data_IF_245518743929
#
_entry.id   IF_245518743929
#
_cell.length_a   1.000
_cell.length_b   1.000
_cell.length_c   1.000
_cell.angle_alpha   90.00
_cell.angle_beta   90.00
_cell.angle_gamma   90.00
#
_symmetry.space_group_name_H-M   'P 1'
#
loop_
_entity.id
_entity.type
_entity.pdbx_description
1 polymer ?
#
# COMPACT_ATOMS: atom_id res chain seq x y z
N UNK A 1 11.47 -13.23 23.46
CA UNK A 1 11.26 -12.08 22.64
C UNK A 1 10.13 -11.65 23.35
N UNK A 2 10.16 -10.10 24.62
CA UNK A 2 8.95 -9.25 25.30
C UNK A 2 8.03 -9.00 24.49
N UNK A 3 7.06 -9.44 24.62
CA UNK A 3 5.85 -9.01 23.58
C UNK A 3 5.67 -7.94 23.86
N UNK A 4 5.73 -7.24 24.84
CA UNK A 4 4.81 -6.02 25.16
C UNK A 4 5.83 -4.96 23.93
N UNK A 5 6.73 -5.16 24.40
CA UNK A 5 8.05 -3.99 23.59
C UNK A 5 7.63 -4.18 22.29
N UNK A 6 7.51 -5.80 21.65
CA UNK A 6 7.33 -5.73 20.05
C UNK A 6 6.27 -5.24 19.54
N UNK A 7 4.81 -5.52 20.23
CA UNK A 7 3.73 -4.60 20.35
C UNK A 7 3.64 -3.62 20.04
N UNK A 8 4.64 -2.51 21.01
CA UNK A 8 4.37 -1.01 20.93
C UNK A 8 5.10 -0.68 20.13
N UNK A 9 6.57 -1.08 19.88
CA UNK A 9 7.57 -0.85 18.68
C UNK A 9 6.59 -1.22 17.28
N UNK A 10 6.35 -2.32 17.19
CA UNK A 10 5.60 -1.69 15.58
C UNK A 10 4.38 -1.37 15.40
N UNK A 11 3.25 -1.26 16.76
CA UNK A 11 2.33 -0.32 16.20
C UNK A 11 2.72 1.01 15.70
N UNK A 12 3.62 1.44 17.01
CA UNK A 12 4.20 2.87 17.00
C UNK A 12 4.76 2.86 15.45
N UNK A 13 5.45 2.26 14.87
CA UNK A 13 6.52 2.46 13.87
C UNK A 13 5.27 2.03 12.16
N UNK A 14 4.71 1.73 12.78
CA UNK A 14 3.23 1.62 11.41
C UNK A 14 2.39 3.05 11.48
N UNK A 15 2.30 2.97 13.03
CA UNK A 15 1.03 4.45 12.76
C UNK A 15 2.06 5.55 12.55
N UNK A 16 3.06 6.44 13.11
CA UNK A 16 4.05 7.15 12.34
C UNK A 16 4.02 6.97 10.69
N UNK A 17 4.65 6.15 10.00
CA UNK A 17 4.85 6.06 8.54
C UNK A 17 3.44 6.32 8.20
N UNK A 18 2.18 5.52 8.49
CA UNK A 18 0.85 6.20 8.29
C UNK A 18 0.57 7.14 8.20
N UNK A 19 0.78 8.28 9.34
CA UNK A 19 0.56 9.46 9.54
C UNK A 19 1.31 10.42 8.17
N UNK A 20 2.47 9.36 8.18
CA UNK A 20 3.60 10.65 7.06
C UNK A 20 3.08 10.52 5.55
N UNK A 21 2.45 8.63 5.32
CA UNK A 21 1.60 8.42 4.17
C UNK A 21 0.76 9.37 4.09
N UNK A 22 -0.44 9.86 5.13
CA UNK A 22 -1.71 10.67 4.79
C UNK A 22 -1.23 11.99 4.73
N UNK A 23 0.00 12.65 5.46
CA UNK A 23 0.07 13.72 4.95
C UNK A 23 0.77 14.03 3.43
N UNK A 24 1.71 13.15 2.92
CA UNK A 24 2.21 12.79 1.69
C UNK A 24 0.75 13.02 0.73
N UNK A 25 0.34 11.90 1.04
CA UNK A 25 -0.98 12.04 0.54
C UNK A 25 -1.99 13.25 0.24
N UNK A 26 -2.25 13.76 1.05
CA UNK A 26 -2.14 15.39 1.18
C UNK A 26 -1.70 15.91 0.26
N UNK A 27 -0.68 16.31 0.44
CA UNK A 27 -0.03 16.91 -0.51
C UNK A 27 0.09 16.63 -1.99
N UNK A 28 0.21 15.44 -2.11
CA UNK A 28 0.48 15.14 -3.69
C UNK A 28 -0.81 14.72 -4.47
N UNK A 29 -1.19 13.89 -4.10
CA UNK A 29 -2.35 13.22 -4.72
C UNK A 29 -3.70 13.40 -4.39
N UNK A 30 -4.12 14.37 -3.29
CA UNK A 30 -5.38 14.99 -3.55
C UNK A 30 -5.24 16.18 -4.25
N UNK A 31 -4.48 16.72 -5.04
CA UNK A 31 -4.73 17.78 -6.26
C UNK A 31 -5.49 16.97 -7.13
N UNK A 32 -5.25 15.55 -7.52
CA UNK A 32 -5.72 14.38 -8.49
C UNK A 32 -7.36 14.12 -8.32
N UNK A 33 -7.23 13.84 -7.13
CA UNK A 33 -8.40 14.00 -6.54
C UNK A 33 -10.26 14.85 -6.56
N UNK A 34 -9.38 15.73 -6.55
CA UNK A 34 -10.11 17.17 -6.38
C UNK A 34 -10.44 17.18 -8.17
N UNK A 35 -9.27 17.15 -8.89
CA UNK A 35 -9.67 17.42 -10.08
C UNK A 35 -10.59 16.02 -10.68
N UNK A 36 -10.72 15.08 -10.28
CA UNK A 36 -11.34 13.64 -10.76
C UNK A 36 -12.66 13.93 -9.93
N UNK A 37 -12.83 14.65 -9.03
CA UNK A 37 -14.39 14.41 -8.47
C UNK A 37 -14.83 15.97 -8.92
N UNK A 38 -14.10 17.23 -9.45
CA UNK A 38 -14.82 18.43 -10.20
C UNK A 38 -14.97 18.27 -11.32
N UNK A 39 -14.78 17.24 -12.26
CA UNK A 39 -15.43 17.00 -13.06
C UNK A 39 -16.43 15.77 -13.73
N UNK A 40 -16.50 14.75 -12.29
CA UNK A 40 -17.77 14.33 -11.84
C UNK A 40 -18.52 15.27 -11.76
N UNK A 41 -18.50 15.88 -10.66
CA UNK A 41 -19.77 17.15 -10.22
C UNK A 41 -20.18 17.81 -11.74
N UNK A 42 -19.27 18.54 -12.67
CA UNK A 42 -19.92 18.79 -13.80
C UNK A 42 -20.48 17.90 -14.84
N UNK A 43 -20.34 16.74 -14.79
CA UNK A 43 -20.76 15.37 -15.36
C UNK A 43 -22.85 15.39 -14.87
N UNK A 44 -22.85 15.38 -13.12
CA UNK A 44 -23.57 15.60 -12.83
C UNK A 44 -24.61 16.72 -13.32
N UNK A 45 -24.02 17.71 -12.83
CA UNK A 45 -25.05 19.41 -13.27
C UNK A 45 -25.20 18.92 -14.76
N UNK A 46 -24.74 18.48 -15.93
CA UNK A 46 -24.84 18.62 -17.16
C UNK A 46 -25.78 17.29 -17.53
N UNK A 47 -25.94 16.08 -16.81
CA UNK A 47 -27.13 15.09 -16.95
C UNK A 47 -28.21 15.01 -15.81
N UNK A 48 -28.34 16.51 -14.71
CA UNK A 48 -29.30 16.72 -14.30
C UNK A 48 -29.59 15.90 -13.04
N UNK A 49 -28.18 15.04 -12.87
CA UNK A 49 -28.46 14.34 -11.52
C UNK A 49 -28.27 15.43 -10.39
N UNK A 50 -27.70 16.36 -10.15
CA UNK A 50 -27.15 17.31 -9.58
C UNK A 50 -27.53 18.58 -9.49
N UNK A 51 -27.80 19.72 -8.75
CA UNK A 51 -27.70 21.21 -9.29
C UNK A 51 -26.83 22.32 -9.04
N UNK A 52 -26.02 22.83 -9.82
CA UNK A 52 -25.07 23.71 -9.62
C UNK A 52 -25.85 24.75 -8.85
N UNK A 53 -25.78 24.90 -7.67
CA UNK A 53 -26.13 25.97 -6.59
C UNK A 53 -25.26 26.37 -5.75
N UNK A 54 -24.75 27.60 -4.87
CA UNK A 54 -24.23 28.12 -3.88
C UNK A 54 -24.67 27.19 -2.36
N UNK A 55 -25.69 26.80 -2.50
CA UNK A 55 -26.32 25.52 -1.73
C UNK A 55 -25.46 24.52 -1.56
N UNK A 56 -25.04 23.52 -2.73
CA UNK A 56 -24.39 22.28 -3.37
C UNK A 56 -22.92 22.83 -2.71
N UNK A 57 -22.66 23.79 -3.63
CA UNK A 57 -20.92 24.13 -3.05
C UNK A 57 -20.19 24.16 -1.40
N UNK A 58 -21.48 24.92 -0.99
CA UNK A 58 -21.49 25.25 0.84
C UNK A 58 -21.49 23.58 1.53
N UNK A 59 -22.10 22.58 1.13
CA UNK A 59 -22.41 21.10 1.54
C UNK A 59 -20.83 20.19 0.98
N UNK A 60 -20.68 20.54 -0.05
CA UNK A 60 -19.51 19.95 -1.04
C UNK A 60 -17.97 20.23 -0.29
N UNK A 61 -18.01 21.55 0.15
CA UNK A 61 -16.48 21.95 0.71
C UNK A 61 -16.67 21.48 2.12
N UNK A 62 -18.12 21.81 2.84
CA UNK A 62 -17.76 20.96 4.10
C UNK A 62 -17.46 19.65 4.29
N UNK A 63 -18.05 18.86 3.22
CA UNK A 63 -17.67 17.55 3.41
C UNK A 63 -16.35 17.11 2.68
N UNK A 64 -15.54 17.87 1.50
CA UNK A 64 -14.22 17.46 1.62
C UNK A 64 -13.25 17.89 2.54
N UNK A 65 -13.65 19.60 3.17
CA UNK A 65 -12.94 19.52 4.71
C UNK A 65 -12.99 18.85 5.38
N UNK A 66 -13.92 18.68 5.96
CA UNK A 66 -14.31 17.05 7.23
C UNK A 66 -13.54 15.29 6.23
N UNK A 67 -13.81 15.45 5.35
CA UNK A 67 -12.64 14.52 4.80
C UNK A 67 -10.90 14.27 4.66
N UNK A 68 -10.79 15.70 3.98
CA UNK A 68 -9.31 15.59 4.56
C UNK A 68 -8.60 15.97 5.91
N UNK A 69 -9.44 16.56 6.45
CA UNK A 69 -9.03 17.02 7.78
C UNK A 69 -8.55 15.28 8.87
N UNK A 70 -9.61 13.91 8.38
CA UNK A 70 -9.16 12.93 9.24
C UNK A 70 -8.27 12.34 8.31
N UNK A 71 -7.64 12.70 7.53
CA UNK A 71 -6.84 11.66 6.60
C UNK A 71 -5.36 11.72 7.09
N UNK A 72 -4.68 12.39 7.97
CA UNK A 72 -3.53 11.73 8.98
C UNK A 72 -3.73 10.50 9.63
N UNK A 73 -5.04 10.44 10.43
CA UNK A 73 -5.25 10.06 11.67
C UNK A 73 -5.43 8.54 10.78
N UNK A 74 -6.47 8.66 9.67
CA UNK A 74 -6.84 7.40 8.84
C UNK A 74 -5.69 6.96 8.35
N UNK A 75 -4.79 7.72 7.92
CA UNK A 75 -3.40 7.26 7.17
C UNK A 75 -2.45 6.52 8.43
N UNK A 76 -2.22 6.57 9.76
CA UNK A 76 -1.93 6.65 10.64
C UNK A 76 -2.31 4.86 11.36
N UNK A 77 -4.40 4.59 11.14
CA UNK A 77 -4.25 3.77 11.87
C UNK A 77 -4.51 2.48 10.64
N UNK A 78 -4.25 3.17 9.50
CA UNK A 78 -3.94 2.17 8.15
C UNK A 78 -2.56 1.86 8.62
N UNK A 79 -1.82 2.31 8.33
CA UNK A 79 -0.44 2.05 8.89
C UNK A 79 0.09 1.73 9.85
N UNK A 80 -1.11 1.58 10.59
CA UNK A 80 -0.52 0.60 11.86
C UNK A 80 -0.97 -1.01 11.86
N UNK A 81 -2.06 -1.03 10.73
CA UNK A 81 -2.76 -2.15 10.35
C UNK A 81 -1.43 -3.08 9.55
N UNK A 82 -0.96 -2.24 8.82
CA UNK A 82 0.36 -2.67 7.73
C UNK A 82 1.68 -2.95 8.43
N UNK A 83 2.11 -2.04 9.31
CA UNK A 83 3.16 -2.07 10.51
C UNK A 83 3.16 -3.59 11.27
N UNK A 84 1.43 -3.30 11.80
CA UNK A 84 1.27 -4.98 12.48
C UNK A 84 1.51 -5.83 11.21
N UNK A 85 1.48 -6.30 10.63
CA UNK A 85 1.70 -7.30 9.48
C UNK A 85 3.21 -7.14 9.11
N UNK A 86 3.83 -6.07 9.16
CA UNK A 86 5.23 -6.19 8.56
C UNK A 86 6.14 -6.09 10.06
N UNK A 87 6.01 -5.73 10.88
CA UNK A 87 6.42 -6.30 12.20
C UNK A 87 6.51 -7.68 12.47
N UNK A 88 5.54 -8.13 12.15
CA UNK A 88 5.01 -9.84 12.42
C UNK A 88 6.03 -10.81 11.39
N UNK A 89 6.13 -9.91 10.18
CA UNK A 89 7.04 -10.81 8.85
C UNK A 89 8.11 -10.90 9.08
N UNK A 90 9.08 -9.78 9.90
CA UNK A 90 10.59 -9.07 10.24
C UNK A 90 10.32 -10.10 11.62
N UNK A 91 9.58 -10.13 12.44
CA UNK A 91 9.69 -11.01 13.55
C UNK A 91 10.26 -12.96 12.93
N UNK A 92 9.67 -13.32 11.97
CA UNK A 92 9.88 -14.72 11.62
C UNK A 92 10.41 -14.61 10.61
N UNK A 93 11.36 -13.31 9.76
CA UNK A 93 12.01 -13.63 9.09
C UNK A 93 13.60 -12.89 8.65
N UNK A 94 13.80 -12.42 10.50
CA UNK A 94 14.85 -11.76 10.67
C UNK A 94 16.37 -12.09 10.57
N UNK A 95 16.24 -13.67 11.26
CA UNK A 95 17.59 -14.61 10.44
C UNK A 95 17.70 -14.99 9.64
N UNK A 96 16.94 -14.67 8.66
CA UNK A 96 16.95 -14.75 6.85
C UNK A 96 17.37 -13.70 6.40
N UNK A 97 17.14 -12.74 6.64
CA UNK A 97 17.47 -11.78 6.25
C UNK A 97 19.58 -11.20 6.08
N UNK A 98 19.59 -10.18 5.41
CA UNK A 98 20.74 -9.95 5.09
C UNK A 98 21.75 -9.96 6.84
N UNK A 99 22.95 -10.39 7.12
CA UNK A 99 23.54 -9.87 8.55
C UNK A 99 24.03 -8.51 8.50
N UNK A 100 23.93 -8.09 9.67
CA UNK A 100 23.94 -6.27 10.06
C UNK A 100 23.01 -5.81 10.68
N UNK A 101 23.45 -4.26 10.86
CA UNK A 101 22.28 -3.75 11.75
C UNK A 101 20.70 -4.19 11.15
N UNK A 102 20.03 -3.78 12.51
CA UNK A 102 18.32 -3.81 12.27
C UNK A 102 17.64 -3.34 11.38
N UNK A 103 17.81 -1.95 10.83
CA UNK A 103 17.72 -1.29 9.45
C UNK A 103 18.06 -1.81 8.23
N UNK A 104 19.07 -2.31 8.30
CA UNK A 104 19.45 -2.84 7.02
C UNK A 104 18.80 -3.92 6.52
N UNK A 105 18.33 -4.89 7.47
CA UNK A 105 17.52 -5.67 7.56
C UNK A 105 15.79 -5.30 7.24
N UNK A 106 15.27 -4.47 7.86
CA UNK A 106 14.11 -4.04 7.71
C UNK A 106 13.87 -3.02 5.97
N UNK A 107 15.11 -2.47 5.73
CA UNK A 107 14.85 -2.12 4.72
C UNK A 107 14.58 -2.91 3.28
N UNK A 108 15.34 -4.33 3.51
CA UNK A 108 15.18 -5.54 2.30
C UNK A 108 14.63 -6.12 2.63
N UNK A 109 13.39 -6.13 3.61
CA UNK A 109 12.15 -6.70 4.03
C UNK A 109 11.19 -5.74 2.96
N UNK A 110 11.15 -4.53 3.80
CA UNK A 110 10.15 -3.19 2.73
C UNK A 110 9.98 -3.33 1.73
N UNK A 111 11.67 -3.81 0.89
CA UNK A 111 11.48 -3.66 -0.74
C UNK A 111 11.04 -5.05 -0.89
N UNK A 112 11.13 -5.83 -0.22
CA UNK A 112 10.32 -7.58 -0.69
C UNK A 112 8.93 -7.35 -1.02
N UNK A 113 8.41 -6.52 0.40
CA UNK A 113 7.06 -6.56 0.67
C UNK A 113 6.17 -5.63 -0.18
N UNK A 114 6.89 -4.62 -0.30
CA UNK A 114 6.19 -3.61 -1.34
C UNK A 114 6.41 -3.80 -2.80
N UNK A 115 7.33 -4.68 -3.09
CA UNK A 115 7.18 -5.47 -4.50
C UNK A 115 6.31 -6.21 -4.53
N UNK A 116 5.92 -6.76 -3.45
CA UNK A 116 4.93 -8.01 -3.23
C UNK A 116 3.67 -7.58 -3.17
N UNK A 117 3.47 -6.43 -2.15
CA UNK A 117 1.93 -7.03 -2.24
C UNK A 117 1.47 -5.21 -2.18
N UNK A 118 2.05 -4.65 -3.04
CA UNK A 118 1.67 -2.90 -3.64
C UNK A 118 2.24 -3.47 -5.44
N UNK A 119 3.67 -3.16 -5.63
CA UNK A 119 3.74 -2.77 -6.53
C UNK A 119 3.36 -4.23 -7.54
N UNK A 120 3.75 -5.29 -7.69
CA UNK A 120 2.96 -6.28 -8.36
C UNK A 120 1.56 -6.28 -8.45
N UNK A 121 0.71 -5.98 -7.92
CA UNK A 121 -0.73 -5.44 -7.07
C UNK A 121 -1.09 -4.80 -8.49
N UNK A 122 -0.68 -3.39 -7.53
CA UNK A 122 -0.71 -2.36 -8.80
C UNK A 122 -0.31 -2.13 -10.45
N UNK A 123 0.50 -2.63 -10.39
CA UNK A 123 0.55 -2.91 -12.18
C UNK A 123 -0.36 -4.20 -12.65
N UNK A 124 -1.05 -4.49 -12.12
CA UNK A 124 -2.00 -5.41 -12.62
C UNK A 124 -3.31 -4.68 -12.06
N UNK A 125 -3.79 -3.99 -11.68
CA UNK A 125 -4.92 -3.41 -11.16
C UNK A 125 -4.40 -1.84 -10.21
N UNK A 126 -3.74 -0.95 -11.13
CA UNK A 126 -3.88 0.16 -10.72
C UNK A 126 -4.68 1.26 -10.09
N UNK A 127 -4.79 1.72 -9.29
CA UNK A 127 -5.31 2.57 -8.11
C UNK A 127 -5.79 4.00 -8.87
N UNK A 128 -7.20 3.67 -9.66
CA UNK A 128 -7.74 4.90 -9.92
C UNK A 128 -8.52 5.70 -9.08
N UNK A 129 -8.39 6.97 -9.26
CA UNK A 129 -9.60 8.21 -8.55
C UNK A 129 -10.52 7.40 -8.51
N UNK A 130 -11.84 7.45 -6.94
CA UNK A 130 -12.92 6.82 -6.83
C UNK A 130 -13.98 7.46 -7.76
N UNK A 131 -13.80 8.88 -8.54
CA UNK A 131 -14.71 8.89 -9.33
C UNK A 131 -14.31 8.37 -10.74
N UNK A 132 -13.63 7.62 -11.42
CA UNK A 132 -12.91 6.67 -12.07
C UNK A 132 -13.29 5.25 -12.21
N UNK A 133 -14.52 5.13 -12.96
CA UNK A 133 -15.05 3.70 -12.79
C UNK A 133 -16.50 3.45 -12.72
N UNK A 134 -17.04 2.34 -12.37
CA UNK A 134 -18.19 1.84 -12.14
C UNK A 134 -18.39 1.76 -10.51
N UNK A 135 -19.37 2.56 -9.66
CA UNK A 135 -19.90 2.17 -8.52
C UNK A 135 -20.39 0.89 -7.95
N UNK A 136 -20.85 0.06 -9.17
CA UNK A 136 -21.38 -1.20 -9.05
C UNK A 136 -20.19 -1.99 -9.03
N UNK A 137 -19.40 -2.29 -9.69
CA UNK A 137 -18.05 -2.93 -9.50
C UNK A 137 -17.07 -2.87 -8.42
N UNK A 138 -16.93 -2.07 -7.58
CA UNK A 138 -16.36 -1.30 -6.60
C UNK A 138 -16.11 -2.62 -5.32
N UNK A 139 -17.11 -3.73 -5.17
CA UNK A 139 -16.70 -4.13 -4.40
C UNK A 139 -15.74 -5.55 -5.35
N UNK A 140 -16.01 -5.81 -6.49
CA UNK A 140 -15.67 -7.00 -7.81
C UNK A 140 -13.91 -6.42 -7.30
N UNK A 141 -13.67 -4.76 -8.00
CA UNK A 141 -12.26 -4.29 -8.13
C UNK A 141 -11.25 -4.50 -6.64
N UNK A 142 -12.20 -4.53 -5.59
CA UNK A 142 -11.70 -4.63 -4.02
C UNK A 142 -11.60 -6.07 -4.31
N UNK A 143 -11.96 -6.96 -4.62
CA UNK A 143 -11.47 -8.43 -4.57
C UNK A 143 -10.27 -8.87 -5.40
N UNK A 144 -10.57 -8.42 -6.71
CA UNK A 144 -9.26 -8.96 -7.48
C UNK A 144 -8.29 -8.17 -6.87
N UNK A 145 -8.43 -7.05 -6.27
CA UNK A 145 -6.74 -6.57 -5.40
C UNK A 145 -6.58 -7.39 -4.47
N UNK A 146 -7.06 -7.38 -3.47
CA UNK A 146 -7.01 -8.39 -2.51
C UNK A 146 -6.54 -9.87 -2.61
N UNK A 147 -6.96 -10.36 -3.54
CA UNK A 147 -6.82 -11.46 -4.15
C UNK A 147 -5.77 -11.60 -4.70
N UNK A 148 -4.96 -10.60 -5.77
CA UNK A 148 -3.85 -10.62 -6.09
C UNK A 148 -2.61 -10.40 -5.16
N UNK A 149 -3.01 -9.52 -4.14
CA UNK A 149 -1.96 -9.32 -3.12
C UNK A 149 -2.10 -10.62 -2.20
N UNK A 150 -2.53 -11.34 -2.22
CA UNK A 150 -2.66 -12.97 -1.19
C UNK A 150 -1.78 -13.85 -2.25
N UNK A 151 -2.49 -14.34 -3.41
CA UNK A 151 -1.50 -14.70 -4.26
C UNK A 151 0.34 -14.29 -4.57
N UNK A 152 0.25 -12.98 -4.82
CA UNK A 152 1.46 -12.27 -4.61
C UNK A 152 2.46 -12.24 -3.56
N UNK A 153 1.76 -12.39 -1.98
CA UNK A 153 2.09 -12.01 -0.87
C UNK A 153 2.70 -13.74 -0.41
N UNK A 154 1.54 -14.80 -0.82
CA UNK A 154 1.62 -15.91 -0.37
C UNK A 154 2.53 -17.04 -1.38
N UNK A 155 2.83 -16.60 -2.43
CA UNK A 155 3.59 -17.01 -3.44
C UNK A 155 5.33 -16.79 -3.22
N UNK A 156 5.41 -15.51 -2.66
CA UNK A 156 6.53 -14.70 -2.21
C UNK A 156 7.31 -15.73 -1.20
N UNK A 157 6.76 -15.93 -0.18
CA UNK A 157 6.64 -16.56 1.22
C UNK A 157 7.25 -18.22 0.87
N UNK A 158 5.72 -19.03 0.16
CA UNK A 158 6.29 -19.99 -0.73
C UNK A 158 8.09 -20.42 -1.18
N UNK A 159 7.91 -19.32 -2.31
CA UNK A 159 9.60 -19.66 -2.87
C UNK A 159 9.89 -18.95 -2.23
N UNK A 160 10.28 -17.93 -0.76
CA UNK A 160 11.53 -18.09 0.00
C UNK A 160 12.10 -19.54 0.67
N UNK A 161 10.82 -20.34 0.95
CA UNK A 161 11.15 -21.22 1.41
C UNK A 161 12.01 -22.16 0.59
N UNK A 162 11.62 -22.42 -0.66
CA UNK A 162 12.07 -22.90 -1.90
C UNK A 162 13.65 -22.83 -1.78
N UNK A 163 13.59 -21.60 -1.88
CA UNK A 163 15.21 -20.96 -1.92
C UNK A 163 16.04 -21.06 -0.82
N UNK A 164 15.69 -21.46 0.62
CA UNK A 164 16.49 -22.12 1.63
C UNK A 164 16.43 -24.10 1.54
N UNK A 165 15.87 -24.15 0.68
CA UNK A 165 15.65 -26.14 0.40
C UNK A 165 16.52 -25.91 -1.11
N UNK A 166 17.23 -25.38 -1.92
CA UNK A 166 17.99 -25.03 -3.01
C UNK A 166 19.03 -25.07 -2.73
N UNK A 167 19.82 -25.97 -3.13
CA UNK A 167 21.59 -25.85 -2.74
C UNK A 167 22.26 -24.64 -3.53
N UNK A 168 23.27 -23.87 -2.78
CA UNK A 168 23.49 -22.53 -3.36
C UNK A 168 23.93 -22.08 -4.88
N UNK A 169 24.07 -22.77 -5.41
CA UNK A 169 24.19 -22.89 -7.33
C UNK A 169 22.56 -22.66 -7.85
N UNK A 170 21.98 -22.85 -7.11
CA UNK A 170 20.09 -23.12 -7.64
C UNK A 170 19.40 -22.35 -7.22
N UNK A 171 20.00 -21.31 -6.26
CA UNK A 171 19.06 -20.33 -5.46
C UNK A 171 18.41 -19.38 -6.53
N UNK A 172 19.01 -18.76 -7.54
CA UNK A 172 18.52 -18.02 -8.41
C UNK A 172 16.92 -18.66 -8.95
N UNK A 173 17.31 -20.39 -8.96
CA UNK A 173 15.72 -20.74 -9.55
C UNK A 173 14.23 -20.25 -9.00
N UNK A 174 14.26 -20.31 -7.46
CA UNK A 174 13.60 -19.65 -6.70
C UNK A 174 13.15 -18.06 -7.16
N UNK A 175 13.84 -17.17 -7.40
CA UNK A 175 13.37 -16.27 -8.00
C UNK A 175 12.91 -16.17 -9.61
N UNK A 176 13.22 -16.77 -10.15
CA UNK A 176 13.05 -16.93 -11.69
C UNK A 176 11.52 -17.74 -11.65
N UNK A 177 11.24 -19.32 -10.90
CA UNK A 177 10.46 -19.52 -10.49
C UNK A 177 9.15 -18.49 -9.92
N UNK A 178 9.17 -17.59 -8.72
CA UNK A 178 8.44 -16.86 -8.54
C UNK A 178 8.00 -15.78 -9.63
N UNK A 179 8.98 -15.39 -10.94
CA UNK A 179 8.20 -14.52 -11.36
C UNK A 179 7.91 -15.19 -12.95
N UNK A 180 8.53 -16.10 -13.25
CA UNK A 180 7.74 -16.46 -13.78
C UNK A 180 6.10 -17.30 -13.18
N UNK A 181 5.67 -17.55 -12.50
CA UNK A 181 4.42 -18.23 -11.26
C UNK A 181 3.46 -16.48 -11.36
N UNK A 182 4.00 -15.50 -11.25
CA UNK A 182 3.31 -13.89 -10.81
C UNK A 182 3.33 -13.54 -12.23
N UNK A 183 3.92 -13.62 -13.51
CA UNK A 183 3.35 -13.11 -14.54
C UNK A 183 2.38 -13.86 -15.16
N UNK A 184 2.46 -15.56 -14.82
CA UNK A 184 1.16 -16.75 -15.37
C UNK A 184 0.09 -15.64 -14.67
N UNK A 185 0.17 -15.70 -13.34
CA UNK A 185 -0.79 -15.00 -12.44
C UNK A 185 -1.73 -14.16 -13.08
N UNK A 186 -0.69 -12.92 -13.44
CA UNK A 186 -0.99 -11.74 -14.16
C UNK A 186 -1.97 -11.52 -14.97
N UNK A 187 -1.26 -12.94 -15.91
CA UNK A 187 -2.45 -13.31 -17.10
C UNK A 187 -3.44 -14.20 -17.22
N UNK A 188 -3.70 -14.63 -15.82
CA UNK A 188 -4.82 -15.42 -15.80
C UNK A 188 -5.77 -14.50 -15.03
N UNK A 189 -5.93 -13.99 -14.66
CA UNK A 189 -6.78 -12.87 -13.70
C UNK A 189 -7.13 -12.13 -14.36
N UNK A 190 -8.26 -12.01 -13.99
CA UNK A 190 -9.12 -11.20 -14.93
C UNK A 190 -9.03 -9.53 -15.03
N UNK A 191 -9.14 -9.15 -16.30
CA UNK A 191 -9.23 -7.65 -16.21
C UNK A 191 -9.94 -6.92 -15.13
N UNK A 192 -9.53 -5.61 -14.79
CA UNK A 192 -10.46 -4.36 -14.41
C UNK A 192 -11.28 -4.63 -15.55
N UNK A 193 -12.99 -4.58 -15.12
CA UNK A 193 -13.94 -4.75 -15.88
C UNK A 193 -13.94 -3.37 -16.24
N UNK A 194 -14.07 -2.14 -15.49
CA UNK A 194 -14.04 -0.93 -15.65
C UNK A 194 -13.95 -0.27 -16.98
N UNK A 195 -14.42 0.61 -17.74
CA UNK A 195 -13.85 1.54 -18.74
C UNK A 195 -13.37 2.78 -18.03
N UNK A 196 -11.93 3.60 -18.53
CA UNK A 196 -11.57 4.38 -17.79
C UNK A 196 -12.17 5.85 -18.86
N UNK A 197 -12.78 6.37 -18.74
CA UNK A 197 -13.37 7.79 -19.37
C UNK A 197 -13.08 8.89 -18.78
N UNK A 198 -12.13 9.23 -17.81
CA UNK A 198 -11.31 10.80 -17.18
C UNK A 198 -9.90 10.64 -18.16
N UNK A 199 -9.39 12.02 -18.14
CA UNK A 199 -8.30 12.32 -19.44
C UNK A 199 -7.49 11.52 -17.79
N UNK A 200 -6.55 11.13 -19.40
CA UNK A 200 -5.82 10.01 -19.27
C UNK A 200 -4.61 10.50 -18.19
N UNK A 201 -4.26 11.62 -18.87
CA UNK A 201 -3.26 12.61 -18.21
C UNK A 201 -3.32 12.69 -16.29
N UNK A 202 -4.59 13.22 -15.80
CA UNK A 202 -5.35 13.25 -14.33
C UNK A 202 -5.20 11.78 -14.17
N UNK A 203 -5.64 10.74 -14.55
CA UNK A 203 -5.25 9.11 -14.18
C UNK A 203 -4.06 8.96 -13.92
N UNK A 204 -3.02 8.98 -14.94
CA UNK A 204 -1.89 8.87 -14.69
C UNK A 204 -1.05 9.53 -14.02
N UNK A 205 -1.41 10.24 -13.34
CA UNK A 205 -1.05 11.56 -12.60
C UNK A 205 -1.02 11.24 -11.31
N UNK A 206 -2.61 11.08 -10.88
CA UNK A 206 -3.06 9.86 -9.57
C UNK A 206 -1.97 8.94 -9.74
N UNK A 207 -2.22 7.61 -10.21
CA UNK A 207 -1.32 6.65 -10.14
C UNK A 207 -0.02 7.19 -9.94
N UNK A 208 0.85 8.06 -10.78
CA UNK A 208 2.47 7.95 -9.94
C UNK A 208 2.01 8.69 -8.81
N UNK A 209 1.72 9.34 -8.70
CA UNK A 209 1.69 9.96 -7.17
C UNK A 209 1.13 9.34 -5.95
N UNK A 210 0.27 8.62 -6.32
CA UNK A 210 0.00 7.06 -5.60
C UNK A 210 0.96 6.18 -4.94
N UNK A 211 1.89 6.05 -5.89
CA UNK A 211 3.00 5.17 -5.76
C UNK A 211 4.10 6.00 -5.39
N UNK A 212 4.13 6.97 -5.30
CA UNK A 212 5.00 7.76 -4.62
C UNK A 212 4.61 7.93 -2.91
N UNK A 213 3.63 8.45 -3.14
CA UNK A 213 2.88 8.28 -1.98
C UNK A 213 2.90 6.88 -0.69
N UNK A 214 2.76 6.22 -1.31
CA UNK A 214 3.10 4.35 -0.52
C UNK A 214 4.36 4.21 -0.64
N UNK A 215 4.76 4.31 -1.57
CA UNK A 215 6.58 3.97 -1.58
C UNK A 215 7.39 5.00 -0.41
N UNK A 216 6.65 5.84 0.15
CA UNK A 216 6.68 6.63 1.39
C UNK A 216 6.76 5.92 2.78
N UNK A 217 5.42 5.56 2.46
CA UNK A 217 5.22 4.86 3.83
C UNK A 217 5.73 3.38 3.76
N UNK A 218 6.42 2.81 2.93
CA UNK A 218 7.55 1.91 3.29
C UNK A 218 8.95 2.16 3.30
N UNK A 219 9.38 3.06 2.75
CA UNK A 219 10.58 3.78 3.22
C UNK A 219 10.38 4.12 4.76
N UNK A 220 9.75 5.17 5.30
CA UNK A 220 9.49 5.09 7.21
C UNK A 220 8.93 4.00 7.90
N UNK A 221 8.16 3.42 7.18
CA UNK A 221 8.42 2.28 8.10
C UNK A 221 9.80 1.25 8.45
N UNK A 222 10.09 0.90 7.10
CA UNK A 222 11.85 0.52 7.53
C UNK A 222 12.46 0.91 8.55
N UNK A 223 12.76 2.42 8.31
CA UNK A 223 13.40 3.39 8.95
C UNK A 223 13.20 3.29 10.48
N UNK A 224 12.07 3.59 10.66
CA UNK A 224 11.28 3.66 12.17
C UNK A 224 10.86 2.72 12.45
N UNK A 225 10.81 1.01 12.47
CA UNK A 225 10.92 0.05 13.02
C UNK A 225 12.28 -0.32 13.43
N UNK A 226 13.19 -0.25 11.60
CA UNK A 226 14.01 -0.57 12.04
C UNK A 226 15.16 -0.11 13.23
N UNK A 227 15.04 1.52 13.71
CA UNK A 227 16.02 2.20 14.96
C UNK A 227 15.23 2.11 15.56
N UNK A 228 13.95 1.69 16.23
CA UNK A 228 13.40 1.59 17.58
C UNK A 228 13.60 0.23 18.02
N UNK A 229 13.73 -0.94 17.07
CA UNK A 229 14.30 -2.51 16.96
C UNK A 229 15.71 -2.41 17.81
N UNK A 230 16.21 -1.69 16.74
CA UNK A 230 18.24 -1.70 17.12
C UNK A 230 17.82 -0.56 18.98
N UNK A 231 17.49 0.51 19.23
CA UNK A 231 17.30 0.92 20.05
C UNK A 231 16.77 0.19 21.23
N UNK A 232 16.09 -0.25 21.19
CA UNK A 232 15.37 -1.08 22.41
C UNK A 232 15.52 -2.83 22.47
N UNK A 233 16.42 -3.19 21.46
CA UNK A 233 17.14 -4.64 21.31
C UNK A 233 17.70 -5.59 22.82
N UNK A 234 18.25 -4.47 23.26
CA UNK A 234 18.32 -5.60 24.72
C UNK A 234 16.81 -5.60 25.78
N UNK A 235 16.08 -4.76 25.66
CA UNK A 235 14.34 -4.59 26.43
C UNK A 235 13.55 -6.09 25.79
N UNK A 236 13.84 -5.88 24.03
CA UNK A 236 13.41 -7.18 23.27
C UNK A 236 13.75 -8.72 23.81
N UNK A 237 14.92 -8.53 24.29
CA UNK A 237 15.74 -10.12 24.18
C UNK A 237 15.32 -10.22 25.95
N UNK A 238 15.06 -9.35 27.09
CA UNK A 238 14.42 -9.67 28.22
C UNK A 238 13.51 -10.85 28.34
N UNK A 239 13.76 -11.56 29.20
CA UNK A 239 12.15 -12.65 29.06
C UNK A 239 10.94 -12.37 30.30
#
# INVERSE_FOLDING_TARGET
MNAGYFVVIVLVSGFVAGTIHGAVNLAIVEPYLDEAIGIENQNLFVSGEAEDTPQFWVEYTSYRDWQKSGQLLAGGILGMSIGALFGVVFAYSRNSLPKGHTVKKTFVLAAIMWLTIFLIPFLKYPANPPTVGDADTVVLRGILYLSFIAISGFSAVGFSRLYKKLENKKKYLAFVGYAVFITAVFFIMPPNPDEVTAPMDLVNGFRTMSVIAVTTFWIAEAIILGLLWQKYKTKLQES
#
